data_IF_423138820824
#
_entry.id   IF_423138820824
#
_cell.length_a   1.000
_cell.length_b   1.000
_cell.length_c   1.000
_cell.angle_alpha   90.00
_cell.angle_beta   90.00
_cell.angle_gamma   90.00
#
_symmetry.space_group_name_H-M   'P 1'
#
loop_
_entity.id
_entity.type
_entity.pdbx_description
1 polymer ?
#
# COMPACT_ATOMS: atom_id res chain seq x y z
N UNK A 1 31.74 -24.42 -18.18
CA UNK A 1 32.12 -23.01 -18.39
C UNK A 1 32.15 -22.57 -17.46
N UNK A 2 33.04 -21.28 -16.83
CA UNK A 2 32.98 -20.94 -15.34
C UNK A 2 32.39 -19.61 -15.74
N UNK A 3 31.22 -19.52 -15.73
CA UNK A 3 30.57 -17.94 -16.07
C UNK A 3 31.27 -16.60 -15.03
N UNK A 4 31.97 -15.90 -15.63
CA UNK A 4 32.09 -14.71 -14.91
C UNK A 4 31.34 -13.86 -14.35
N UNK A 5 31.53 -13.56 -13.10
CA UNK A 5 30.68 -12.29 -12.22
C UNK A 5 30.98 -11.24 -13.11
N UNK A 6 29.38 -10.90 -13.43
CA UNK A 6 29.24 -8.83 -13.31
C UNK A 6 30.00 -8.67 -12.27
N UNK A 7 30.22 -6.93 -12.38
CA UNK A 7 30.76 -5.98 -11.47
C UNK A 7 29.80 -5.78 -10.32
N UNK A 8 28.14 -5.96 -10.69
CA UNK A 8 27.09 -5.83 -10.06
C UNK A 8 26.92 -7.31 -9.44
N UNK A 9 27.34 -8.51 -9.74
CA UNK A 9 27.23 -9.60 -8.90
C UNK A 9 28.87 -9.71 -8.06
N UNK A 10 29.89 -9.24 -8.27
CA UNK A 10 30.81 -8.89 -7.71
C UNK A 10 30.83 -7.75 -6.38
N UNK A 11 30.48 -6.95 -6.70
CA UNK A 11 30.12 -6.13 -5.51
C UNK A 11 28.69 -6.65 -4.29
N UNK A 12 27.90 -7.49 -4.78
CA UNK A 12 26.91 -7.58 -4.03
C UNK A 12 27.44 -9.11 -3.30
N UNK A 13 28.37 -9.76 -3.43
CA UNK A 13 28.97 -10.65 -2.55
C UNK A 13 29.45 -9.73 -1.28
N UNK A 14 29.71 -8.76 -0.89
CA UNK A 14 29.87 -8.00 0.40
C UNK A 14 29.00 -7.32 0.65
N UNK A 15 28.54 -7.60 2.07
CA UNK A 15 27.33 -7.94 2.80
C UNK A 15 27.12 -6.25 3.16
N UNK A 16 28.00 -5.24 3.33
CA UNK A 16 27.99 -3.88 3.69
C UNK A 16 27.23 -3.54 2.15
N UNK A 17 27.97 -3.48 1.03
CA UNK A 17 27.76 -2.87 0.27
C UNK A 17 26.33 -3.72 -0.24
N UNK A 18 25.67 -4.49 -0.18
CA UNK A 18 24.64 -5.28 -0.71
C UNK A 18 23.58 -4.61 0.14
N UNK A 19 23.90 -4.73 1.57
CA UNK A 19 23.08 -3.58 2.52
C UNK A 19 22.50 -2.24 2.03
N UNK A 20 23.76 -1.37 2.01
CA UNK A 20 23.24 -0.05 1.54
C UNK A 20 22.61 0.00 -0.16
N UNK A 21 23.24 -1.36 -0.85
CA UNK A 21 22.82 -1.15 -2.04
C UNK A 21 20.66 -1.42 -1.89
N UNK A 22 20.76 -2.35 -1.10
CA UNK A 22 19.36 -2.68 -1.07
C UNK A 22 18.26 -1.56 0.29
N UNK A 23 18.86 -0.47 0.51
CA UNK A 23 18.40 0.41 1.24
C UNK A 23 18.37 1.49 -0.05
N UNK A 24 19.19 2.09 -0.61
CA UNK A 24 18.70 3.12 -1.70
C UNK A 24 18.28 2.48 -2.81
N UNK A 25 18.45 1.27 -3.29
CA UNK A 25 17.66 0.45 -4.36
C UNK A 25 15.76 1.09 -4.12
N UNK A 26 15.51 0.93 -2.75
CA UNK A 26 14.40 1.15 -2.36
C UNK A 26 13.75 2.40 -2.80
N UNK A 27 14.55 3.04 -2.16
CA UNK A 27 14.54 5.15 -1.94
C UNK A 27 14.34 5.56 -3.72
N UNK A 28 14.97 4.46 -4.44
CA UNK A 28 14.96 4.56 -5.80
C UNK A 28 14.12 4.25 -6.72
N UNK A 29 13.63 3.25 -6.44
CA UNK A 29 12.21 2.77 -6.69
C UNK A 29 11.04 3.79 -6.92
N UNK A 30 11.21 4.27 -5.15
CA UNK A 30 10.20 4.83 -4.91
C UNK A 30 10.41 6.05 -5.56
N UNK A 31 11.30 7.11 -5.79
CA UNK A 31 11.43 8.37 -6.69
C UNK A 31 10.74 7.64 -8.02
N UNK A 32 11.38 6.95 -9.01
CA UNK A 32 10.71 6.52 -10.15
C UNK A 32 9.22 6.40 -10.29
N UNK A 33 8.77 5.91 -9.21
CA UNK A 33 7.01 5.48 -9.37
C UNK A 33 6.71 7.14 -9.09
N UNK A 34 7.14 8.21 -8.25
CA UNK A 34 7.04 9.47 -8.11
C UNK A 34 6.64 10.32 -9.99
N UNK A 35 7.93 9.92 -10.04
CA UNK A 35 8.38 10.24 -11.59
C UNK A 35 7.64 10.17 -12.90
N UNK A 36 7.43 8.79 -12.83
CA UNK A 36 6.54 8.01 -14.08
C UNK A 36 4.80 8.52 -13.61
N UNK A 37 4.22 8.85 -12.27
CA UNK A 37 3.52 8.75 -12.12
C UNK A 37 2.94 10.51 -12.50
N UNK A 38 4.25 11.53 -12.28
CA UNK A 38 3.67 12.78 -12.76
C UNK A 38 3.91 12.69 -14.06
N UNK A 39 4.88 11.92 -14.77
CA UNK A 39 5.14 12.09 -16.28
C UNK A 39 4.26 11.45 -17.31
N UNK A 40 3.37 10.27 -16.58
CA UNK A 40 2.30 9.65 -17.28
C UNK A 40 0.69 10.39 -17.49
N UNK A 41 0.75 11.54 -16.31
CA UNK A 41 -0.38 12.30 -16.12
C UNK A 41 -0.29 13.37 -16.67
N UNK A 42 1.00 13.84 -16.84
CA UNK A 42 1.48 15.52 -17.41
C UNK A 42 1.03 16.63 -15.92
N UNK A 43 1.62 15.78 -14.96
CA UNK A 43 0.52 16.26 -13.41
C UNK A 43 2.26 17.37 -12.91
N UNK A 44 1.76 18.40 -11.93
CA UNK A 44 3.17 18.93 -11.40
C UNK A 44 3.35 18.08 -9.99
N UNK A 45 3.87 18.27 -9.15
CA UNK A 45 3.90 18.21 -7.69
C UNK A 45 2.79 18.87 -7.25
N UNK A 46 2.85 19.85 -7.37
CA UNK A 46 1.55 20.13 -6.69
C UNK A 46 0.13 19.90 -6.88
N UNK A 47 -0.27 19.60 -8.16
CA UNK A 47 -1.57 18.76 -8.81
C UNK A 47 -1.77 17.98 -7.66
N UNK A 48 -0.88 16.79 -8.40
CA UNK A 48 -0.20 15.39 -7.39
C UNK A 48 -0.70 15.31 -6.40
N UNK A 49 0.41 16.77 -5.12
CA UNK A 49 -0.12 16.58 -4.33
C UNK A 49 -1.44 17.01 -3.44
N UNK A 50 -2.21 17.34 -4.35
CA UNK A 50 -3.96 18.10 -3.78
C UNK A 50 -4.55 16.65 -4.07
N UNK A 51 -3.75 16.20 -5.27
CA UNK A 51 -5.00 14.62 -5.58
C UNK A 51 -4.91 13.67 -4.47
N UNK A 52 -3.40 13.51 -4.24
CA UNK A 52 -3.45 12.18 -3.15
C UNK A 52 -3.35 12.68 -1.90
N UNK A 53 -4.15 14.08 -1.42
CA UNK A 53 -4.36 14.28 -0.01
C UNK A 53 -2.67 14.45 0.58
N UNK A 54 -1.79 14.57 -0.37
CA UNK A 54 -0.39 14.11 0.44
C UNK A 54 0.03 15.95 0.49
N UNK A 55 1.07 16.25 1.53
CA UNK A 55 1.78 17.88 1.06
C UNK A 55 2.38 17.86 -0.19
N UNK A 56 2.89 18.75 -0.76
CA UNK A 56 3.75 18.81 -1.96
C UNK A 56 5.57 18.90 -1.41
N UNK A 57 5.90 19.04 -0.38
CA UNK A 57 6.94 18.88 0.52
C UNK A 57 7.20 17.07 0.80
N UNK A 58 6.58 16.38 0.64
CA UNK A 58 6.87 15.20 1.19
C UNK A 58 6.47 14.53 -0.31
N UNK A 59 5.76 14.88 -1.49
CA UNK A 59 6.01 14.33 -2.92
C UNK A 59 7.45 14.69 -3.08
N UNK A 60 7.78 16.00 -3.14
CA UNK A 60 9.17 16.44 -3.30
C UNK A 60 10.62 15.75 -3.10
N UNK A 61 10.26 15.68 -1.55
CA UNK A 61 11.13 14.79 -0.78
C UNK A 61 11.55 13.33 -0.95
N UNK A 62 9.92 12.30 -1.52
CA UNK A 62 10.65 11.74 -2.03
C UNK A 62 10.99 11.49 -3.59
N UNK A 63 10.60 12.64 -4.60
CA UNK A 63 11.14 12.80 -5.49
C UNK A 63 12.61 12.55 -5.41
N UNK A 64 13.07 13.06 -5.08
CA UNK A 64 14.59 13.95 -4.40
C UNK A 64 15.19 12.72 -4.38
N UNK A 65 14.92 11.50 -3.29
CA UNK A 65 15.62 10.67 -3.00
C UNK A 65 15.62 10.75 -1.09
N UNK A 66 15.53 12.34 -0.96
CA UNK A 66 15.38 12.56 0.53
C UNK A 66 14.44 11.96 1.87
N UNK A 67 13.52 11.43 1.05
CA UNK A 67 12.85 10.47 2.19
C UNK A 67 12.34 9.10 1.65
N UNK A 68 12.59 7.82 2.33
CA UNK A 68 12.55 7.07 1.74
C UNK A 68 10.84 6.11 2.41
N UNK A 69 10.94 6.80 3.04
CA UNK A 69 9.58 6.09 3.69
C UNK A 69 8.30 6.91 2.98
N UNK A 70 7.13 6.09 3.14
CA UNK A 70 5.80 7.02 2.92
C UNK A 70 4.51 5.75 3.68
N UNK A 71 3.90 6.81 4.85
CA UNK A 71 2.80 6.16 5.14
C UNK A 71 2.44 5.07 4.74
N UNK A 72 1.96 3.98 4.62
CA UNK A 72 0.65 3.23 4.02
C UNK A 72 -0.80 3.73 3.44
N UNK A 73 -0.88 5.05 4.18
CA UNK A 73 -2.16 5.20 3.95
C UNK A 73 -2.19 6.25 2.32
N UNK A 74 -1.04 7.23 3.01
CA UNK A 74 -0.49 8.16 1.22
C UNK A 74 -0.10 7.23 -0.01
N UNK A 75 0.53 6.00 0.58
CA UNK A 75 0.74 4.99 -0.91
C UNK A 75 -0.27 4.38 -1.35
N UNK A 76 -1.68 4.33 -0.45
CA UNK A 76 -2.70 3.77 -0.97
C UNK A 76 -3.26 4.77 -1.80
N UNK A 77 -3.66 5.94 -1.53
CA UNK A 77 -4.20 6.97 -2.05
C UNK A 77 -3.94 7.00 -2.94
N UNK A 78 -2.16 7.16 -3.24
CA UNK A 78 -1.51 7.66 -4.51
C UNK A 78 -1.60 6.20 -5.47
N UNK A 79 -1.94 5.38 -5.25
CA UNK A 79 -2.45 4.28 -6.30
C UNK A 79 -3.64 4.70 -6.21
N UNK A 80 -4.07 4.73 -5.89
CA UNK A 80 -6.02 4.83 -5.83
C UNK A 80 -6.19 6.25 -6.81
N UNK A 81 -5.31 7.13 -6.65
CA UNK A 81 -5.86 8.79 -7.69
C UNK A 81 -4.87 8.14 -9.14
N UNK A 82 -4.23 7.02 -9.36
CA UNK A 82 -3.67 6.80 -10.71
C UNK A 82 -4.33 5.47 -11.02
N UNK A 83 -5.56 5.08 -10.49
CA UNK A 83 -6.06 3.87 -11.05
C UNK A 83 -5.71 2.33 -10.81
N UNK A 84 -4.83 2.74 -10.07
CA UNK A 84 -4.31 0.85 -9.59
C UNK A 84 -4.74 0.55 -8.60
N UNK A 85 -5.23 -0.63 -8.55
CA UNK A 85 -5.90 -1.40 -7.33
C UNK A 85 -4.63 -2.47 -6.57
N UNK A 86 -4.15 -2.17 -5.31
CA UNK A 86 -3.44 -2.45 -4.12
C UNK A 86 -4.04 -3.77 -3.84
N UNK A 87 -2.92 -4.75 -3.92
CA UNK A 87 -3.85 -6.39 -3.70
C UNK A 87 -2.69 -6.89 -2.90
N UNK A 88 -3.06 -7.56 -1.93
CA UNK A 88 -2.05 -8.51 -0.95
C UNK A 88 -1.86 -10.01 -1.67
N UNK A 89 -1.46 -10.66 -2.35
CA UNK A 89 -1.20 -11.78 -2.78
C UNK A 89 -0.54 -12.89 -1.74
N UNK A 90 -0.91 -13.74 -1.31
CA UNK A 90 -0.43 -15.69 -1.00
C UNK A 90 -1.07 -16.65 -1.28
N UNK A 91 -0.47 -16.70 -2.18
CA UNK A 91 -0.81 -18.41 -2.43
C UNK A 91 -1.94 -18.09 -4.01
N UNK A 92 -3.08 -18.61 -3.50
CA UNK A 92 -4.23 -18.50 -4.01
C UNK A 92 -4.96 -17.46 -3.77
N UNK A 93 -4.90 -16.69 -2.30
CA UNK A 93 -5.43 -15.77 -1.20
C UNK A 93 -5.52 -14.25 -2.19
N UNK A 94 -5.84 -13.52 -2.13
CA UNK A 94 -6.49 -12.39 -2.58
C UNK A 94 -7.00 -11.65 -1.90
N UNK A 95 -6.36 -10.36 -0.81
CA UNK A 95 -7.12 -9.27 -0.32
C UNK A 95 -6.47 -7.55 -0.97
N UNK A 96 -8.17 -7.37 -1.74
CA UNK A 96 -7.86 -5.68 -1.66
C UNK A 96 -7.83 -4.81 -0.96
N UNK A 97 -7.09 -4.02 -1.32
CA UNK A 97 -6.84 -2.98 -0.04
C UNK A 97 -7.70 -1.58 -0.20
N UNK A 98 -8.47 -1.21 -1.15
CA UNK A 98 -9.21 -0.56 -1.67
C UNK A 98 -9.78 0.09 -0.51
N UNK A 99 -10.15 1.28 -0.01
CA UNK A 99 -11.37 1.99 0.84
C UNK A 99 -12.46 2.06 0.08
N UNK A 100 -13.80 1.49 0.59
CA UNK A 100 -15.05 1.66 0.38
C UNK A 100 -15.12 2.68 0.72
N UNK A 101 -14.73 3.64 -0.17
CA UNK A 101 -15.63 5.36 -0.69
C UNK A 101 -16.84 5.22 -1.45
N UNK A 102 -17.56 4.20 -0.95
CA UNK A 102 -19.34 4.89 -1.99
C UNK A 102 -20.61 4.89 -0.86
N UNK A 103 -20.12 6.23 -0.75
CA UNK A 103 -21.92 6.67 -0.20
C UNK A 103 -21.63 7.21 -1.19
N UNK A 104 -22.40 7.09 -2.65
CA UNK A 104 -23.19 8.05 -2.97
C UNK A 104 -24.93 6.90 -4.33
N UNK A 105 -25.53 7.63 -3.86
CA UNK A 105 -26.94 6.37 -4.04
C UNK A 105 -26.91 5.17 -5.30
N UNK A 106 -27.18 4.51 -4.96
CA UNK A 106 -28.29 3.13 -5.30
C UNK A 106 -28.59 3.77 -7.36
N UNK A 107 -27.79 3.15 -7.92
CA UNK A 107 -28.82 3.08 -9.20
C UNK A 107 -28.78 1.40 -9.27
N UNK A 108 -30.35 1.13 -9.51
CA UNK A 108 -30.66 -0.21 -9.63
C UNK A 108 -30.02 -1.09 -10.55
N UNK A 109 -29.87 -2.53 -10.33
CA UNK A 109 -29.84 -3.18 -10.50
C UNK A 109 -28.66 -4.35 -11.19
N UNK A 110 -28.25 -5.15 -10.13
CA UNK A 110 -27.80 -6.41 -10.12
C UNK A 110 -27.41 -7.52 -8.82
N UNK A 111 -28.62 -8.38 -8.61
CA UNK A 111 -28.61 -9.06 -7.14
C UNK A 111 -27.33 -10.56 -7.73
N UNK A 112 -26.34 -10.95 -7.08
CA UNK A 112 -25.81 -11.60 -6.52
C UNK A 112 -25.17 -11.59 -5.03
N UNK A 113 -25.94 -11.90 -3.78
CA UNK A 113 -25.46 -12.00 -2.55
C UNK A 113 -24.60 -13.62 -2.48
N UNK A 114 -23.94 -13.57 -1.85
CA UNK A 114 -23.46 -14.71 -0.87
C UNK A 114 -22.44 -14.27 -0.21
N UNK A 115 -23.09 -13.90 1.53
CA UNK A 115 -22.24 -13.83 2.49
C UNK A 115 -22.77 -14.96 3.96
N UNK A 116 -21.62 -16.18 3.74
CA UNK A 116 -21.91 -16.76 4.59
C UNK A 116 -21.36 -16.27 5.77
N UNK A 117 -22.92 -16.03 6.84
CA UNK A 117 -22.43 -15.66 8.30
C UNK A 117 -22.19 -17.33 8.83
N UNK A 118 -20.61 -16.75 9.73
CA UNK A 118 -20.54 -18.28 10.69
C UNK A 118 -21.05 -17.32 11.59
N UNK A 119 -21.82 -17.82 12.62
CA UNK A 119 -22.54 -17.79 13.80
C UNK A 119 -21.79 -18.13 15.45
N UNK A 120 -21.44 -16.94 16.06
CA UNK A 120 -20.57 -17.27 17.13
C UNK A 120 -21.69 -17.86 18.29
N UNK A 121 -21.34 -19.03 19.08
CA UNK A 121 -22.33 -19.87 20.41
C UNK A 121 -22.41 -18.65 21.13
N UNK A 122 -23.72 -18.10 21.82
CA UNK A 122 -24.10 -17.61 23.41
C UNK A 122 -24.02 -19.06 24.40
N UNK A 123 -22.57 -18.48 25.24
CA UNK A 123 -22.65 -19.60 25.79
C UNK A 123 -23.30 -18.73 27.45
N UNK A 124 -24.43 -19.36 27.59
CA UNK A 124 -25.32 -19.15 29.10
C UNK A 124 -24.18 -19.59 30.23
N UNK A 125 -23.89 -18.46 31.22
CA UNK A 125 -23.43 -19.28 32.68
C UNK A 125 -24.46 -17.80 33.77
N UNK A 126 -24.88 -18.59 34.47
CA UNK A 126 -26.10 -18.51 35.71
C UNK A 126 -25.59 -16.82 36.07
N UNK A 127 -27.31 -16.93 37.00
CA UNK A 127 -27.12 -15.93 38.00
C UNK A 127 -27.10 -16.65 39.47
N UNK A 128 -26.15 -15.47 39.98
CA UNK A 128 -26.28 -15.76 41.29
C UNK A 128 -26.44 -14.46 41.88
N UNK A 129 -27.76 -13.90 42.54
CA UNK A 129 -27.84 -12.95 43.20
C UNK A 129 -27.38 -13.15 45.02
N UNK A 130 -26.92 -11.80 45.15
CA UNK A 130 -26.95 -11.82 46.50
C UNK A 130 -26.73 -9.84 46.96
N UNK A 131 -27.76 -9.39 46.97
CA UNK A 131 -28.56 -9.01 48.16
C UNK A 131 -27.58 -7.89 49.58
N UNK A 132 -28.45 -7.10 49.11
CA UNK A 132 -28.42 -5.86 50.13
C UNK A 132 -27.72 -5.72 51.26
N UNK A 133 -26.67 -4.85 52.11
CA UNK A 133 -26.61 -4.54 53.19
C UNK A 133 -25.57 -3.42 53.36
#
# INVERSE_FOLDING_TARGET
>A
MNKKLSTYEKAMQDPEFKKEYKKRYKNFVLSELIIALMTSNEQSIRSLAKECGISASIINKIRTGKQSDLKLSNFINLMDVFGYDLVLEKGDERITLSQELEELPSVKGRSSVVHRRVAVPKHKTHHVRKAAG
#
